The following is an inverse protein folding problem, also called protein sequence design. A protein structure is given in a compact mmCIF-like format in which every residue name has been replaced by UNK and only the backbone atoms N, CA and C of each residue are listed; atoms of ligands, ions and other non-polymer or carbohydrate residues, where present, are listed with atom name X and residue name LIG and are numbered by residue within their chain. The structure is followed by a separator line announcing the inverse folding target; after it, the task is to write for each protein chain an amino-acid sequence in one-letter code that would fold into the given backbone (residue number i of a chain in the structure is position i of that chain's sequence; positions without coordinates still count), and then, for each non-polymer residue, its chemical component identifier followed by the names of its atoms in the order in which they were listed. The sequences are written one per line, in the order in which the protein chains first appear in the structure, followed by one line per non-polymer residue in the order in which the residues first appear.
data_IF_412760925779
#
_entry.id   IF_412760925779
#
_cell.length_a   1.000
_cell.length_b   1.000
_cell.length_c   1.000
_cell.angle_alpha   90.00
_cell.angle_beta   90.00
_cell.angle_gamma   90.00
#
_symmetry.space_group_name_H-M   'P 1'
#
loop_
_entity.id
_entity.type
_entity.pdbx_description
1 polymer ?
#
# COMPACT_ATOMS: atom_id res chain seq x y z
N UNK A 1 11.89 4.43 -8.48
CA UNK A 1 10.43 4.37 -8.90
C UNK A 1 9.79 4.83 -7.58
N UNK A 2 8.44 5.79 -7.87
CA UNK A 2 7.25 5.87 -6.53
C UNK A 2 6.16 5.16 -7.51
N UNK A 3 5.89 4.21 -7.21
CA UNK A 3 4.72 3.31 -7.29
C UNK A 3 3.60 3.68 -7.21
N UNK A 4 2.62 4.20 -7.58
CA UNK A 4 1.13 4.70 -6.94
C UNK A 4 0.34 3.04 -6.81
N UNK A 5 -0.66 3.42 -6.02
CA UNK A 5 -1.07 2.25 -5.73
C UNK A 5 -1.91 1.14 -6.88
N UNK A 6 -2.13 2.35 -7.71
CA UNK A 6 -3.22 1.50 -8.90
C UNK A 6 -2.30 0.70 -10.16
N UNK A 7 -0.75 1.01 -9.94
CA UNK A 7 0.58 0.34 -10.51
C UNK A 7 0.51 -1.32 -9.65
N UNK A 8 0.54 -0.89 -8.63
CA UNK A 8 0.83 -2.19 -7.27
C UNK A 8 -0.25 -3.05 -7.67
N UNK A 9 -2.07 -2.79 -7.51
CA UNK A 9 -2.86 -3.38 -7.99
C UNK A 9 -2.82 -4.15 -9.41
N UNK A 10 -2.62 -3.22 -10.55
CA UNK A 10 -2.32 -3.93 -11.71
C UNK A 10 -0.76 -5.48 -11.35
N UNK A 11 0.16 -4.94 -11.19
CA UNK A 11 1.79 -5.75 -10.84
C UNK A 11 0.92 -6.86 -9.82
N UNK A 12 -0.26 -6.74 -9.17
CA UNK A 12 -0.54 -8.00 -8.28
C UNK A 12 -1.97 -8.60 -8.69
N UNK A 13 -2.23 -7.92 -9.61
CA UNK A 13 -3.47 -8.70 -10.60
C UNK A 13 -4.76 -8.22 -9.75
N UNK A 14 -4.55 -7.34 -9.21
CA UNK A 14 -6.13 -6.64 -8.63
C UNK A 14 -6.35 -5.69 -9.76
N UNK A 15 -7.79 -6.01 -9.99
CA UNK A 15 -8.42 -5.48 -11.00
C UNK A 15 -9.25 -3.75 -10.76
N UNK A 16 -8.79 -3.74 -8.91
CA UNK A 16 -8.94 -2.09 -8.53
C UNK A 16 -8.38 -2.05 -7.30
N UNK A 17 -7.65 -0.77 -7.55
CA UNK A 17 -6.84 -0.84 -6.06
C UNK A 17 -7.32 -0.32 -4.82
N UNK A 18 -9.07 -0.39 -4.61
CA UNK A 18 -9.68 -0.61 -3.56
C UNK A 18 -9.42 -1.85 -3.18
N UNK A 19 -9.37 -3.38 -3.64
CA UNK A 19 -9.34 -4.35 -3.28
C UNK A 19 -7.70 -4.50 -2.88
N UNK A 20 -7.03 -3.73 -3.22
CA UNK A 20 -5.57 -4.19 -2.63
C UNK A 20 -4.90 -3.29 -1.33
N UNK A 21 -5.69 -2.21 -1.48
CA UNK A 21 -5.71 -1.46 -0.02
C UNK A 21 -6.50 -2.22 1.13
N UNK A 22 -7.60 -3.03 1.12
CA UNK A 22 -9.04 -3.53 1.73
C UNK A 22 -8.03 -4.91 2.55
N UNK A 23 -7.40 -5.84 1.14
CA UNK A 23 -6.61 -6.93 1.42
C UNK A 23 -5.20 -6.35 2.35
N UNK A 24 -4.76 -5.48 1.54
CA UNK A 24 -3.15 -4.66 2.64
C UNK A 24 -3.53 -4.50 4.42
N UNK A 25 -5.00 -3.78 4.73
CA UNK A 25 -5.08 -3.53 5.68
C UNK A 25 -5.83 -4.72 6.58
N UNK A 26 -6.21 -5.57 5.63
CA UNK A 26 -6.50 -7.09 6.32
C UNK A 26 -5.24 -8.19 6.93
N UNK A 27 -4.49 -8.36 6.43
CA UNK A 27 -3.20 -8.55 6.56
C UNK A 27 -2.41 -7.83 7.41
N UNK A 28 -1.89 -6.79 7.33
CA UNK A 28 -1.14 -5.59 8.30
C UNK A 28 -2.09 -5.03 9.25
N UNK A 29 -3.57 -4.92 9.38
CA UNK A 29 -3.98 -4.07 10.55
C UNK A 29 -3.73 -2.43 9.99
N UNK A 30 -2.97 -1.96 8.85
CA UNK A 30 -2.82 -0.68 8.56
C UNK A 30 -3.36 -0.70 6.99
N UNK A 31 -3.62 1.00 7.25
CA UNK A 31 -3.53 1.35 5.79
C UNK A 31 -2.45 1.54 4.78
N UNK A 32 -2.80 1.33 3.80
CA UNK A 32 -1.41 1.60 2.74
C UNK A 32 -0.44 2.66 2.91
N UNK A 33 -1.53 3.96 3.17
CA UNK A 33 -1.34 5.28 3.53
C UNK A 33 -0.48 5.41 5.43
N UNK A 34 -1.29 5.30 6.02
CA UNK A 34 -0.64 5.00 7.10
C UNK A 34 0.87 4.09 7.04
N UNK A 35 0.85 3.14 6.47
CA UNK A 35 2.19 2.54 5.93
C UNK A 35 3.27 3.39 5.27
N UNK A 36 2.76 3.73 4.22
CA UNK A 36 3.46 5.15 3.57
C UNK A 36 4.00 5.81 4.58
N UNK A 37 3.55 6.36 5.37
CA UNK A 37 3.85 7.75 6.02
C UNK A 37 4.46 7.24 7.51
N UNK A 38 4.29 6.23 7.66
CA UNK A 38 4.98 5.42 8.99
C UNK A 38 6.82 4.73 8.67
N UNK A 39 6.46 4.57 7.21
CA UNK A 39 7.78 3.70 6.64
C UNK A 39 8.16 5.48 6.06
N UNK A 40 8.07 6.71 5.71
CA UNK A 40 8.82 8.01 5.37
C UNK A 40 9.32 8.67 6.85
N UNK A 41 8.42 8.21 7.85
CA UNK A 41 8.55 8.63 8.49
C UNK A 41 9.78 8.26 9.93
N UNK A 42 9.80 6.32 9.81
CA UNK A 42 10.92 6.05 10.21
C UNK A 42 11.92 5.58 9.31
N UNK A 43 12.05 5.74 7.67
CA UNK A 43 13.40 6.02 7.15
C UNK A 43 14.48 6.94 7.45
N UNK A 44 14.36 7.23 8.89
CA UNK A 44 15.06 8.51 8.99
C UNK A 44 16.09 8.27 10.30
N UNK A 45 16.31 7.00 10.99
CA UNK A 45 17.00 6.14 12.03
C UNK A 45 18.10 5.11 11.43
#
# INVERSE_FOLDING_TARGET
ERRSVSQLADAYGFSDPSHLMRFFKQQTGRTCSAYLEDYRRGAGE
#
